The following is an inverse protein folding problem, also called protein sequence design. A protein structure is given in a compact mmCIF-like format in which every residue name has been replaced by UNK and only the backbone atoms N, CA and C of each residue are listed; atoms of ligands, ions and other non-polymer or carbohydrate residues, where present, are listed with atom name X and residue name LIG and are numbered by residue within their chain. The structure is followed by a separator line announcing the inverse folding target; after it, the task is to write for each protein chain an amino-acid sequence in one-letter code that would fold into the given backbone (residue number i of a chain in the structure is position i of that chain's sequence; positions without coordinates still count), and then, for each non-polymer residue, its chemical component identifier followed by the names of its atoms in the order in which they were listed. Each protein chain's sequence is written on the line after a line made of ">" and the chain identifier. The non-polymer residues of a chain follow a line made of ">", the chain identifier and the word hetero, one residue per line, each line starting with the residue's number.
data_IF_761898669247
#
_entry.id   IF_761898669247
#
_cell.length_a   1.000
_cell.length_b   1.000
_cell.length_c   1.000
_cell.angle_alpha   90.00
_cell.angle_beta   90.00
_cell.angle_gamma   90.00
#
_symmetry.space_group_name_H-M   'P 1'
#
loop_
_entity.id
_entity.type
_entity.pdbx_description
1 polymer ?
#
# COMPACT_ATOMS: atom_id res chain seq x y z
N UNK A 1 17.36 -9.15 -19.51
CA UNK A 1 16.34 -8.24 -18.24
C UNK A 1 15.12 -8.02 -18.87
N UNK A 2 14.13 -7.89 -17.98
CA UNK A 2 12.51 -7.95 -17.95
C UNK A 2 12.29 -6.58 -18.57
N UNK A 3 11.27 -6.62 -19.39
CA UNK A 3 11.20 -5.10 -20.11
C UNK A 3 10.28 -4.60 -19.05
N UNK A 4 9.69 -5.26 -17.50
CA UNK A 4 9.34 -3.89 -16.29
C UNK A 4 11.35 -3.42 -15.85
N UNK A 5 11.84 -4.13 -15.81
CA UNK A 5 13.30 -4.00 -15.08
C UNK A 5 14.14 -2.76 -16.10
N UNK A 6 14.22 -2.75 -17.16
CA UNK A 6 14.27 -1.59 -17.71
C UNK A 6 13.60 -0.20 -18.32
N UNK A 7 12.35 -0.53 -17.78
CA UNK A 7 11.26 0.62 -17.67
C UNK A 7 11.08 1.39 -16.21
N UNK A 8 11.23 0.81 -15.50
CA UNK A 8 11.85 1.43 -13.58
C UNK A 8 12.93 1.61 -13.58
N UNK A 9 13.75 1.54 -14.47
CA UNK A 9 15.35 2.11 -14.66
C UNK A 9 15.46 3.73 -15.13
N UNK A 10 14.16 3.46 -16.39
CA UNK A 10 14.44 4.92 -17.42
C UNK A 10 13.32 5.59 -17.14
N UNK A 11 12.16 4.89 -16.69
CA UNK A 11 10.97 6.14 -16.76
C UNK A 11 11.08 7.01 -15.79
N UNK A 12 10.46 8.62 -16.40
CA UNK A 12 10.55 9.59 -15.68
C UNK A 12 8.98 10.02 -15.68
N UNK A 13 8.41 10.09 -14.44
CA UNK A 13 7.37 10.60 -14.00
C UNK A 13 7.36 12.37 -13.68
N UNK A 14 6.97 12.96 -14.59
CA UNK A 14 7.38 14.67 -14.47
C UNK A 14 6.31 15.03 -13.05
N UNK A 15 7.13 15.43 -12.01
CA UNK A 15 6.32 15.91 -10.61
C UNK A 15 5.59 16.55 -10.49
N UNK A 16 5.10 17.40 -11.86
CA UNK A 16 3.79 18.53 -11.61
C UNK A 16 2.47 17.47 -12.03
N UNK A 17 2.49 16.22 -12.95
CA UNK A 17 1.77 15.18 -13.43
C UNK A 17 1.55 14.17 -11.92
N UNK A 18 2.41 13.83 -11.10
CA UNK A 18 2.06 13.04 -10.28
C UNK A 18 0.47 13.05 -9.29
N UNK A 19 0.46 14.62 -8.81
CA UNK A 19 -0.65 14.75 -8.00
C UNK A 19 -1.67 15.16 -9.04
N UNK A 20 -1.99 15.43 -10.21
CA UNK A 20 -3.14 15.33 -11.39
C UNK A 20 -3.31 13.91 -10.93
N UNK A 21 -2.12 12.77 -11.68
CA UNK A 21 -2.63 11.07 -11.80
C UNK A 21 -3.44 10.96 -10.59
N UNK A 22 -2.71 11.61 -9.30
CA UNK A 22 -3.40 10.65 -8.26
C UNK A 22 -4.57 10.89 -7.75
N UNK A 23 -5.06 12.30 -7.77
CA UNK A 23 -6.51 12.73 -8.39
C UNK A 23 -7.42 12.37 -9.29
N UNK A 24 -7.10 12.03 -10.23
CA UNK A 24 -7.63 11.34 -11.88
C UNK A 24 -7.65 9.69 -10.72
N UNK A 25 -7.10 8.95 -10.41
CA UNK A 25 -7.47 7.67 -10.08
C UNK A 25 -8.02 7.70 -8.45
N UNK A 26 -7.88 8.94 -7.81
CA UNK A 26 -8.89 8.91 -6.72
C UNK A 26 -9.82 8.76 -7.02
N UNK A 27 -10.67 9.90 -7.90
CA UNK A 27 -12.01 10.52 -7.96
C UNK A 27 -12.36 8.98 -8.99
N UNK A 28 -11.80 8.23 -9.66
CA UNK A 28 -12.39 7.30 -10.85
C UNK A 28 -12.18 6.05 -9.50
N UNK A 29 -11.37 5.62 -8.38
CA UNK A 29 -11.75 4.75 -7.77
C UNK A 29 -13.42 4.72 -6.83
N UNK A 30 -13.11 6.18 -6.43
CA UNK A 30 -14.84 6.56 -5.68
C UNK A 30 -15.90 6.62 -6.44
N UNK A 31 -15.70 6.86 -8.01
CA UNK A 31 -16.83 6.66 -9.02
C UNK A 31 -17.24 5.07 -9.42
N UNK A 32 -16.44 4.21 -9.40
CA UNK A 32 -16.48 3.02 -10.09
C UNK A 32 -16.76 1.99 -9.21
N UNK A 33 -16.41 2.27 -7.50
CA UNK A 33 -16.16 1.46 -6.69
C UNK A 33 -17.98 1.26 -6.11
N UNK A 34 -18.22 0.02 -6.04
CA UNK A 34 -19.71 0.15 -5.02
C UNK A 34 -19.53 0.00 -3.87
N UNK A 35 -19.11 0.07 -3.02
CA UNK A 35 -17.85 0.09 -1.97
C UNK A 35 -18.02 0.95 -1.19
N UNK A 36 -17.24 1.71 -1.94
CA UNK A 36 -16.49 3.25 -1.54
C UNK A 36 -17.58 4.65 -2.16
N UNK A 37 -18.30 4.66 -0.71
CA UNK A 37 -19.18 5.89 -0.85
C UNK A 37 -18.65 7.48 -0.53
N UNK A 38 -17.57 7.32 -0.18
CA UNK A 38 -17.18 8.67 -0.07
C UNK A 38 -15.50 8.59 0.27
N UNK A 39 -14.94 10.08 0.31
CA UNK A 39 -13.29 9.76 0.56
C UNK A 39 -12.83 9.10 2.13
N UNK A 40 -13.91 9.33 2.84
CA UNK A 40 -13.32 8.41 4.20
C UNK A 40 -14.85 7.96 4.46
N UNK A 41 -14.63 6.60 3.66
CA UNK A 41 -15.21 5.27 3.31
C UNK A 41 -15.37 4.49 4.69
N UNK A 42 -16.75 3.99 4.81
CA UNK A 42 -16.84 3.35 6.26
C UNK A 42 -16.82 1.47 6.15
N UNK A 43 -16.54 0.96 4.90
CA UNK A 43 -16.34 0.10 4.35
C UNK A 43 -16.04 0.18 2.96
N UNK A 44 -14.59 -1.66 2.52
CA UNK A 44 -14.05 -1.69 1.80
C UNK A 44 -13.94 -3.12 1.80
N UNK A 45 -13.80 -3.20 0.18
CA UNK A 45 -13.88 -5.06 0.01
C UNK A 45 -12.62 -5.29 -0.87
N UNK A 46 -12.12 -6.09 -0.97
CA UNK A 46 -10.71 -6.58 -1.77
C UNK A 46 -10.84 -6.36 -3.37
N UNK A 47 -12.34 -6.06 -3.69
CA UNK A 47 -11.86 -5.61 -5.40
C UNK A 47 -12.08 -4.11 -5.38
N UNK A 48 -12.02 -3.43 -4.47
CA UNK A 48 -11.49 -2.07 -4.31
C UNK A 48 -9.96 -1.63 -4.27
N UNK A 49 -9.51 -2.68 -3.77
CA UNK A 49 -7.98 -2.97 -4.02
C UNK A 49 -7.57 -3.29 -5.47
N UNK A 50 -8.00 -4.29 -6.16
CA UNK A 50 -7.88 -4.68 -7.30
C UNK A 50 -7.83 -4.14 -8.14
N UNK A 51 -8.72 -2.95 -7.83
CA UNK A 51 -9.30 -1.87 -8.85
C UNK A 51 -8.48 -1.00 -8.91
N UNK A 52 -8.28 0.08 -7.21
CA UNK A 52 -6.90 0.91 -7.29
C UNK A 52 -5.87 0.36 -7.89
N UNK A 53 -5.38 -1.03 -7.91
CA UNK A 53 -4.13 -1.38 -8.35
C UNK A 53 -4.10 -1.25 -9.66
N UNK A 54 -5.52 -1.79 -10.26
CA UNK A 54 -5.17 -1.47 -11.83
C UNK A 54 -4.82 0.00 -12.21
N UNK A 55 -5.70 0.80 -11.49
CA UNK A 55 -5.88 2.18 -12.02
C UNK A 55 -4.75 2.91 -11.91
N UNK A 56 -3.91 2.07 -10.78
CA UNK A 56 -2.19 2.42 -10.83
C UNK A 56 -1.21 1.88 -11.62
N UNK A 57 -1.28 0.67 -12.16
CA UNK A 57 -0.70 -0.25 -13.36
C UNK A 57 -0.76 0.74 -14.52
N UNK A 58 -1.93 0.42 -14.86
CA UNK A 58 -2.01 1.40 -16.42
C UNK A 58 -1.86 3.00 -16.42
N UNK A 59 -2.28 4.01 -15.01
CA UNK A 59 -1.61 5.10 -15.08
C UNK A 59 -0.16 5.26 -15.04
N UNK A 60 1.18 4.67 -14.27
CA UNK A 60 1.89 4.83 -14.21
C UNK A 60 3.03 3.75 -14.94
N UNK A 61 2.25 2.78 -14.79
CA UNK A 61 3.18 1.66 -15.48
C UNK A 61 2.69 0.59 -17.42
N UNK A 62 1.64 1.60 -17.53
CA UNK A 62 1.22 1.13 -18.95
C UNK A 62 0.63 -0.35 -18.66
N UNK A 63 0.44 -1.27 -17.50
CA UNK A 63 0.08 -2.28 -17.66
C UNK A 63 1.09 -3.33 -17.08
N UNK A 64 2.83 -2.89 -17.68
CA UNK A 64 3.66 -3.38 -17.00
C UNK A 64 3.70 -4.41 -16.16
N UNK A 65 3.13 -3.62 -14.81
CA UNK A 65 3.27 -4.79 -13.56
C UNK A 65 2.41 -6.41 -14.00
N UNK A 66 0.89 -5.91 -14.43
CA UNK A 66 0.37 -6.96 -14.49
C UNK A 66 1.04 -7.91 -15.69
N UNK A 67 1.16 -7.30 -16.86
CA UNK A 67 2.37 -8.17 -17.76
C UNK A 67 3.19 -9.37 -17.39
N UNK A 68 4.07 -8.87 -16.49
CA UNK A 68 5.17 -9.15 -15.69
C UNK A 68 4.87 -10.04 -14.38
N UNK A 69 3.81 -10.56 -14.04
CA UNK A 69 3.18 -11.57 -13.78
C UNK A 69 3.23 -12.66 -14.54
N UNK A 70 3.44 -13.12 -15.45
CA UNK A 70 3.16 -13.81 -16.74
C UNK A 70 2.40 -14.82 -16.27
N UNK A 71 0.78 -14.36 -15.77
CA UNK A 71 0.16 -15.77 -15.24
C UNK A 71 0.28 -15.87 -13.71
N UNK A 72 1.37 -15.57 -12.81
CA UNK A 72 1.16 -15.70 -11.65
C UNK A 72 0.29 -14.98 -10.91
N UNK A 73 -0.62 -15.86 -9.72
CA UNK A 73 -2.05 -14.88 -9.22
C UNK A 73 -0.99 -13.84 -8.58
N UNK A 74 -1.42 -12.76 -8.37
CA UNK A 74 -1.59 -11.94 -7.20
C UNK A 74 -3.28 -11.67 -6.93
N UNK A 75 -3.31 -11.42 -5.33
CA UNK A 75 -4.67 -11.34 -4.70
C UNK A 75 -4.39 -10.50 -3.72
N UNK A 76 -5.84 -9.98 -3.90
CA UNK A 76 -5.99 -8.55 -2.82
C UNK A 76 -6.73 -8.93 -1.92
N UNK A 77 -5.85 -8.35 -0.29
CA UNK A 77 -6.40 -8.90 0.99
C UNK A 77 -6.85 -8.03 1.94
N UNK A 78 -7.91 -7.71 2.77
CA UNK A 78 -8.22 -6.89 3.84
C UNK A 78 -7.62 -7.28 5.17
N UNK A 79 -6.24 -7.06 6.09
CA UNK A 79 -6.03 -7.64 7.46
C UNK A 79 -6.64 -6.88 8.43
N UNK A 80 -7.43 -7.38 9.32
CA UNK A 80 -7.67 -7.13 10.73
C UNK A 80 -6.96 -7.33 11.59
N UNK A 81 -5.64 -8.44 11.67
CA UNK A 81 -4.70 -8.55 12.64
C UNK A 81 -3.37 -7.43 12.10
N UNK A 82 -3.48 -6.96 11.00
CA UNK A 82 -2.07 -5.99 10.83
C UNK A 82 -2.30 -4.78 11.74
N UNK A 83 -1.86 -4.37 12.65
CA UNK A 83 -1.19 -3.39 13.44
C UNK A 83 -0.23 -2.97 13.92
N UNK A 84 0.75 -2.58 12.91
CA UNK A 84 2.13 -1.71 12.83
C UNK A 84 1.95 -1.57 11.74
N UNK A 85 1.66 -2.07 10.23
CA UNK A 85 2.25 -1.86 8.83
C UNK A 85 0.76 -1.41 8.41
N UNK A 86 0.77 -0.40 7.46
CA UNK A 86 -0.21 0.35 6.70
C UNK A 86 -0.53 -1.05 5.69
N UNK A 87 0.20 -1.78 4.57
CA UNK A 87 0.13 -2.61 3.91
C UNK A 87 0.77 -3.63 4.23
N UNK A 88 1.17 -5.04 3.45
CA UNK A 88 2.06 -5.44 2.82
C UNK A 88 2.10 -6.65 1.86
N UNK A 89 3.14 -6.60 1.27
CA UNK A 89 3.40 -7.32 -0.19
C UNK A 89 4.15 -8.34 -0.09
N UNK A 90 3.52 -9.43 -0.09
CA UNK A 90 4.36 -11.07 0.22
C UNK A 90 4.46 -11.46 -1.74
N UNK A 91 5.55 -11.86 -1.62
CA UNK A 91 6.29 -12.98 -2.80
C UNK A 91 6.13 -14.73 -1.93
N UNK A 92 5.14 -15.89 -2.62
CA UNK A 92 5.28 -17.04 -2.13
C UNK A 92 5.76 -17.98 -3.38
N UNK A 93 6.81 -18.41 -2.93
CA UNK A 93 6.98 -19.86 -3.94
C UNK A 93 6.51 -21.38 -3.30
N UNK A 94 5.66 -21.95 -3.99
CA UNK A 94 5.38 -23.80 -3.30
C UNK A 94 6.09 -24.19 -4.13
N UNK A 95 6.88 -25.23 -3.64
CA UNK A 95 7.61 -25.79 -3.84
C UNK A 95 7.42 -27.63 -4.02
N UNK A 96 8.33 -28.48 -4.62
CA UNK A 96 8.19 -29.82 -4.59
C UNK A 96 9.08 -30.08 -3.90
N UNK A 97 8.70 -31.62 -2.84
CA UNK A 97 9.18 -31.97 -2.11
C UNK A 97 11.06 -32.09 -2.32
N UNK A 98 11.18 -32.00 -3.52
CA UNK A 98 12.47 -31.84 -4.38
C UNK A 98 13.23 -31.06 -3.83
N UNK A 99 12.43 -29.62 -3.93
CA UNK A 99 13.01 -28.37 -4.08
C UNK A 99 12.47 -27.25 -4.72
N UNK A 100 12.43 -27.93 -5.94
CA UNK A 100 12.05 -27.23 -6.92
C UNK A 100 10.69 -26.28 -7.18
N UNK A 101 10.73 -25.08 -7.78
CA UNK A 101 9.89 -24.07 -7.39
C UNK A 101 8.66 -24.78 -8.50
N UNK A 102 7.45 -25.00 -7.75
CA UNK A 102 6.06 -25.77 -9.06
C UNK A 102 5.41 -24.24 -8.85
N UNK A 103 4.96 -23.32 -8.48
CA UNK A 103 4.48 -22.13 -8.53
C UNK A 103 5.12 -20.75 -7.48
N UNK A 104 4.66 -19.56 -8.33
CA UNK A 104 5.15 -18.20 -7.46
C UNK A 104 3.89 -17.52 -7.62
N UNK A 105 3.15 -16.94 -6.18
CA UNK A 105 2.54 -16.30 -5.95
C UNK A 105 2.78 -15.05 -5.38
N UNK A 106 1.62 -13.66 -5.64
CA UNK A 106 1.84 -12.51 -5.36
C UNK A 106 0.91 -12.15 -4.13
N UNK A 107 1.24 -11.45 -3.22
CA UNK A 107 -0.22 -10.80 -2.44
C UNK A 107 0.14 -9.49 -2.12
N UNK A 108 -1.22 -8.73 -2.27
CA UNK A 108 -1.28 -7.42 -1.36
C UNK A 108 -2.37 -7.34 -0.30
N UNK A 109 -1.64 -7.21 0.61
CA UNK A 109 -2.93 -6.67 1.89
C UNK A 109 -2.81 -5.29 2.43
N UNK A 110 -3.90 -5.05 2.85
CA UNK A 110 -3.78 -3.80 3.64
C UNK A 110 -4.77 -3.81 4.95
N UNK A 111 -3.71 -3.14 5.49
CA UNK A 111 -4.59 -3.29 7.20
C UNK A 111 -5.83 -2.23 7.25
N UNK A 112 -6.79 -3.00 7.40
CA UNK A 112 -8.40 -1.91 7.67
C UNK A 112 -8.10 -1.63 9.22
N UNK A 113 -7.55 -2.26 10.12
CA UNK A 113 -7.63 -1.40 11.62
C UNK A 113 -7.00 -0.37 11.33
N UNK A 114 -5.83 -0.18 11.15
CA UNK A 114 -5.08 1.16 10.89
C UNK A 114 -5.83 2.20 9.95
N UNK A 115 -6.46 1.25 9.09
CA UNK A 115 -7.30 2.25 7.89
C UNK A 115 -8.31 2.98 8.72
N UNK A 116 -9.44 2.47 9.37
CA UNK A 116 -10.30 3.53 9.32
C UNK A 116 -10.36 3.80 10.99
N UNK A 117 -9.48 3.51 11.86
CA UNK A 117 -8.52 3.89 13.16
C UNK A 117 -7.88 5.09 12.96
N UNK A 118 -7.11 5.24 11.90
CA UNK A 118 -6.63 6.90 11.80
C UNK A 118 -6.73 8.27 11.78
N UNK A 119 -8.36 7.90 10.98
CA UNK A 119 -9.00 8.91 10.58
C UNK A 119 -10.41 9.04 11.41
N UNK A 120 -10.44 8.76 12.56
CA UNK A 120 -11.58 8.31 13.63
C UNK A 120 -11.72 10.20 14.36
N UNK A 121 -10.80 10.81 15.44
CA UNK A 121 -10.17 11.25 15.87
C UNK A 121 -9.72 12.06 15.81
N UNK A 122 -8.96 12.47 14.57
CA UNK A 122 -7.35 13.33 14.29
C UNK A 122 -7.04 14.57 15.24
N UNK A 123 -6.81 13.98 16.25
CA UNK A 123 -5.38 14.86 17.19
C UNK A 123 -4.34 15.64 16.65
N UNK A 124 -4.06 15.42 15.20
CA UNK A 124 -3.12 15.39 14.46
C UNK A 124 -3.20 15.67 12.72
N UNK A 125 -2.49 15.86 12.36
CA UNK A 125 -2.36 15.79 10.62
C UNK A 125 -1.64 14.52 10.72
N UNK A 126 -2.18 13.77 9.24
CA UNK A 126 -1.66 12.51 9.05
C UNK A 126 -0.82 12.35 7.90
N UNK A 127 -0.23 12.08 8.17
CA UNK A 127 1.41 12.18 7.09
C UNK A 127 1.46 10.01 6.59
N UNK A 128 1.63 10.00 5.15
CA UNK A 128 2.19 8.38 4.76
C UNK A 128 3.31 8.42 3.68
N UNK A 129 4.18 8.14 3.86
CA UNK A 129 5.25 7.93 3.19
C UNK A 129 5.56 9.74 2.89
N UNK A 130 5.54 10.33 3.93
CA UNK A 130 5.87 11.70 3.87
C UNK A 130 5.42 12.74 3.11
N UNK A 131 3.79 12.30 3.29
CA UNK A 131 2.65 13.02 1.99
C UNK A 131 1.87 13.54 3.19
N UNK A 132 0.96 13.92 3.21
CA UNK A 132 0.14 14.47 3.77
C UNK A 132 -1.48 14.00 3.31
N UNK A 133 -1.92 13.20 4.23
CA UNK A 133 -3.55 12.70 4.13
C UNK A 133 -4.33 13.23 4.71
N UNK A 134 -5.74 13.43 4.22
CA UNK A 134 -6.87 14.82 4.45
C UNK A 134 -7.80 13.34 4.84
N UNK A 135 -8.34 12.50 3.93
CA UNK A 135 -8.44 10.86 4.01
C UNK A 135 -8.25 9.61 4.02
N UNK A 136 -8.85 9.33 3.86
CA UNK A 136 -8.43 7.65 4.47
C UNK A 136 -8.55 7.22 2.64
N UNK A 137 -8.91 7.41 2.25
CA UNK A 137 -8.44 7.15 0.22
C UNK A 137 -7.27 7.50 -0.17
N UNK A 138 -6.69 8.88 0.38
CA UNK A 138 -5.83 9.29 0.42
C UNK A 138 -4.55 8.27 0.91
N UNK A 139 -4.81 7.59 2.09
CA UNK A 139 -3.56 7.18 2.72
C UNK A 139 -3.79 5.93 2.57
N UNK A 140 -5.13 5.21 1.79
CA UNK A 140 -4.99 4.00 1.00
C UNK A 140 -4.10 4.24 -0.29
N UNK A 141 -4.26 5.40 -0.74
CA UNK A 141 -3.31 5.25 -1.99
C UNK A 141 -1.73 5.72 -1.92
N UNK A 142 -1.58 6.06 -0.76
CA UNK A 142 0.11 6.42 -0.44
C UNK A 142 0.39 4.88 -0.20
N UNK A 143 -0.03 3.98 0.92
CA UNK A 143 0.00 2.61 1.08
C UNK A 143 -0.28 2.06 -0.50
N UNK A 144 -0.74 1.85 -1.09
CA UNK A 144 -0.77 0.72 -2.25
C UNK A 144 0.20 1.42 -3.16
N UNK A 145 0.47 2.97 -3.21
CA UNK A 145 1.61 2.71 -4.23
C UNK A 145 3.36 2.42 -3.68
N UNK A 146 3.22 2.39 -1.94
CA UNK A 146 4.09 1.49 -1.36
C UNK A 146 4.10 0.04 -1.66
N UNK A 147 3.12 -0.24 -1.71
CA UNK A 147 3.25 -2.06 -2.32
C UNK A 147 3.37 -2.58 -3.69
N UNK A 148 2.99 -1.48 -4.24
CA UNK A 148 3.03 -1.56 -5.41
C UNK A 148 4.34 -1.72 -6.10
N UNK A 149 5.33 -0.62 -5.10
CA UNK A 149 7.14 -0.42 -5.46
C UNK A 149 7.58 -2.09 -4.64
N UNK A 150 7.35 -2.36 -4.22
CA UNK A 150 7.27 -3.85 -3.47
C UNK A 150 7.24 -4.94 -4.59
N UNK A 151 6.01 -5.08 -5.12
CA UNK A 151 5.48 -5.80 -5.91
C UNK A 151 6.55 -5.90 -7.52
N UNK A 152 6.89 -4.46 -7.76
CA UNK A 152 7.84 -4.14 -8.79
C UNK A 152 8.96 -4.27 -8.75
N UNK A 153 9.32 -4.64 -7.46
CA UNK A 153 10.87 -4.58 -7.07
C UNK A 153 11.17 -6.75 -7.05
N UNK A 154 10.46 -7.03 -6.19
CA UNK A 154 10.10 -8.75 -6.34
C UNK A 154 9.74 -9.41 -8.19
N UNK A 155 9.10 -8.60 -9.00
CA UNK A 155 9.12 -8.84 -10.26
C UNK A 155 10.42 -8.79 -10.90
N UNK A 156 11.16 -7.61 -10.77
CA UNK A 156 12.05 -7.51 -11.44
C UNK A 156 13.80 -7.60 -10.67
N UNK A 157 13.66 -7.79 -9.77
CA UNK A 157 15.00 -8.39 -9.12
C UNK A 157 14.54 -9.74 -8.06
N UNK A 158 13.43 -10.01 -7.75
CA UNK A 158 13.42 -11.09 -6.77
C UNK A 158 13.34 -10.59 -5.71
N UNK A 159 13.73 -9.25 -4.93
CA UNK A 159 13.94 -9.09 -3.88
C UNK A 159 13.61 -7.55 -3.23
N UNK A 160 13.14 -7.20 -2.24
CA UNK A 160 12.67 -6.11 -2.12
C UNK A 160 12.53 -5.39 -0.72
N UNK A 161 13.60 -3.94 -0.93
CA UNK A 161 13.58 -3.64 0.44
C UNK A 161 13.21 -1.85 0.93
N UNK A 162 12.04 -1.71 1.74
CA UNK A 162 11.36 -0.10 1.38
C UNK A 162 12.90 0.48 2.25
N UNK A 163 13.72 0.17 3.04
CA UNK A 163 14.72 1.12 3.17
C UNK A 163 16.06 1.23 2.15
N UNK A 164 16.18 0.45 1.16
CA UNK A 164 17.52 0.42 0.07
C UNK A 164 17.15 1.73 -0.92
N UNK A 165 17.85 1.95 -1.39
CA UNK A 165 17.71 3.53 -2.01
C UNK A 165 17.20 3.38 -3.38
N UNK A 166 16.91 2.08 -3.81
CA UNK A 166 16.39 1.65 -5.29
C UNK A 166 15.08 2.14 -4.83
N UNK A 167 14.51 1.61 -3.48
CA UNK A 167 12.99 1.41 -3.63
C UNK A 167 12.77 2.92 -3.32
N UNK A 168 13.62 3.29 -2.41
CA UNK A 168 13.28 4.90 -2.21
C UNK A 168 13.13 6.05 -3.91
N UNK A 169 14.11 5.44 -4.40
CA UNK A 169 14.28 6.41 -5.70
C UNK A 169 13.32 6.20 -6.53
N UNK A 170 12.53 4.94 -6.96
CA UNK A 170 11.46 4.22 -7.68
C UNK A 170 9.70 5.33 -6.73
N UNK A 171 9.92 4.79 -5.72
CA UNK A 171 8.82 5.30 -4.74
C UNK A 171 8.19 6.90 -5.16
N UNK A 172 9.97 7.60 -4.91
CA UNK A 172 10.34 9.41 -5.31
C UNK A 172 9.80 9.85 -6.38
N UNK A 173 10.36 8.59 -7.87
CA UNK A 173 10.05 8.95 -9.26
C UNK A 173 8.75 8.65 -9.74
N UNK A 174 8.38 7.82 -9.31
CA UNK A 174 6.65 7.36 -9.54
C UNK A 174 5.56 7.90 -8.84
N UNK A 175 5.84 8.58 -7.45
CA UNK A 175 4.49 8.75 -6.66
C UNK A 175 5.06 9.77 -5.76
N UNK A 176 6.15 10.42 -6.24
CA UNK A 176 6.37 11.72 -5.08
C UNK A 176 6.75 11.57 -3.12
N UNK A 177 7.00 9.96 -2.83
CA UNK A 177 6.99 9.97 -1.79
C UNK A 177 8.09 10.41 -1.50
N UNK A 178 8.20 10.59 -0.14
CA UNK A 178 9.36 11.47 0.69
C UNK A 178 9.82 10.64 1.92
N UNK A 179 9.18 9.85 2.46
CA UNK A 179 9.86 9.04 3.45
C UNK A 179 9.46 7.31 2.77
N UNK A 180 10.17 6.63 3.40
CA UNK A 180 9.67 5.26 2.89
C UNK A 180 8.90 4.29 4.54
N UNK A 181 8.35 4.88 4.95
CA UNK A 181 7.42 4.68 6.52
C UNK A 181 5.85 5.29 6.21
N UNK A 182 4.92 4.14 6.47
CA UNK A 182 3.61 4.68 6.66
C UNK A 182 3.62 5.29 8.23
N UNK A 183 3.18 6.51 8.33
CA UNK A 183 3.06 6.69 9.90
C UNK A 183 1.63 6.96 10.27
N UNK A 184 1.05 5.47 9.78
CA UNK A 184 -0.20 5.39 10.51
C UNK A 184 -0.68 5.53 12.06
N UNK A 185 -1.44 5.94 12.41
CA UNK A 185 -2.13 5.94 14.01
C UNK A 185 -1.64 4.27 14.10
N UNK A 186 -1.03 4.04 15.57
CA UNK A 186 -1.38 2.31 15.62
C UNK A 186 -2.15 2.56 17.03
N UNK A 187 -2.91 1.74 16.80
CA UNK A 187 -3.38 1.19 18.45
C UNK A 187 -2.29 1.32 19.65
N UNK A 188 -1.42 1.38 19.74
CA UNK A 188 -0.32 1.92 20.54
C UNK A 188 -0.50 3.02 20.84
N UNK A 189 -0.21 3.63 19.82
CA UNK A 189 -0.34 5.43 19.76
C UNK A 189 -1.56 5.81 20.20
N UNK A 190 -2.95 5.27 20.33
CA UNK A 190 -3.77 6.04 20.65
C UNK A 190 -3.95 5.51 22.11
N UNK A 191 -3.61 4.64 22.35
CA UNK A 191 -3.78 4.04 23.73
C UNK A 191 -3.37 4.78 24.42
N UNK A 192 -2.13 5.20 24.09
CA UNK A 192 -1.41 6.16 25.19
C UNK A 192 -1.66 7.60 24.94
N UNK A 193 -1.95 8.25 23.79
CA UNK A 193 -2.65 8.98 23.63
C UNK A 193 -4.24 9.45 24.61
N UNK A 194 -5.28 8.72 24.02
CA UNK A 194 -6.78 8.50 24.39
C UNK A 194 -6.38 8.78 26.10
N UNK A 195 -5.82 7.40 26.44
CA UNK A 195 -6.23 6.38 27.90
C UNK A 195 -4.90 6.63 29.04
N UNK A 196 -3.72 7.06 28.28
CA UNK A 196 -2.32 7.29 28.93
C UNK A 196 -1.63 5.78 29.05
N UNK A 197 -2.14 4.85 28.26
CA UNK A 197 -1.62 3.74 28.44
C UNK A 197 -0.94 2.96 27.35
N UNK A 198 0.13 2.27 28.49
CA UNK A 198 1.21 1.69 27.52
C UNK A 198 1.18 -0.04 27.99
N UNK A 199 1.78 -0.51 26.79
CA UNK A 199 2.02 -2.42 27.55
C UNK A 199 3.16 -2.18 28.44
N UNK A 200 2.50 -2.89 29.64
CA UNK A 200 3.14 -3.09 31.03
C UNK A 200 2.27 -2.19 32.23
N UNK A 201 1.56 -1.64 31.95
CA UNK A 201 0.84 -1.02 32.85
C UNK A 201 -0.35 -1.87 33.66
N UNK A 202 -0.18 -1.45 34.57
CA UNK A 202 -1.26 -2.43 35.36
C UNK A 202 -2.89 -1.66 35.60
N UNK A 203 -3.74 -1.75 34.93
CA UNK A 203 -4.91 -1.25 34.73
C UNK A 203 -5.97 -2.49 35.66
N UNK A 204 -7.62 -1.74 35.69
CA UNK A 204 -8.13 -2.16 36.98
C UNK A 204 -9.96 -1.94 35.93
N UNK A 205 -10.11 -3.02 35.74
CA UNK A 205 -11.50 -3.20 34.95
C UNK A 205 -12.86 -2.89 35.43
N UNK A 206 -13.39 -1.79 35.65
CA UNK A 206 -14.70 -1.32 36.63
C UNK A 206 -16.31 -2.03 35.67
N UNK A 207 -16.52 -2.92 36.39
CA UNK A 207 -17.75 -3.61 35.68
C UNK A 207 -19.21 -2.53 36.30
#
# INVERSE_FOLDING_TARGET
>A
MSGLSAFLQTATIPHETIAGNQQAIFDRLLAESPFLDQPNFSRIHPDDLERLFDLYDRTYFAGRVRDSLAGAPLTFQLSKRMTQSGGKTMRRQLRHPDGSVMRTEFSISISTTLMFQTFRDEHRPITVTGMLCQNRLQALQRVMEHEIIHLCEMLAWQVSNCSASRFQNLARVFFGHREHTHQLITPRERAFTEYGIRTGDQVTFRL
#
